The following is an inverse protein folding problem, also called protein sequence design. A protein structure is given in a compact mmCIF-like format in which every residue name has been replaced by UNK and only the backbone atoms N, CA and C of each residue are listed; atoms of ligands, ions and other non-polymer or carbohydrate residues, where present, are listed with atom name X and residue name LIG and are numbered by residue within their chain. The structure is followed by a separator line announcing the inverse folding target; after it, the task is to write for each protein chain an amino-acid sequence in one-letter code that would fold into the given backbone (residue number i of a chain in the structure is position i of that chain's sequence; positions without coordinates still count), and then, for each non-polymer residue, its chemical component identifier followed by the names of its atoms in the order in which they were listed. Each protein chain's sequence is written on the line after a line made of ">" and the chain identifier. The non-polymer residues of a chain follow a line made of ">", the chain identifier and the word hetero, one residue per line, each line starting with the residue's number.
data_IF_035242508843
#
_entry.id   IF_035242508843
#
_cell.length_a   1.000
_cell.length_b   1.000
_cell.length_c   1.000
_cell.angle_alpha   90.00
_cell.angle_beta   90.00
_cell.angle_gamma   90.00
#
_symmetry.space_group_name_H-M   'P 1'
#
loop_
_entity.id
_entity.type
_entity.pdbx_description
1 polymer ?
#
# COMPACT_ATOMS: atom_id res chain seq x y z
N UNK A 1 -0.69 15.07 -0.08
CA UNK A 1 -1.64 14.78 0.17
C UNK A 1 -2.44 13.48 -0.17
N UNK A 2 -2.57 12.36 0.89
CA UNK A 2 -3.10 11.14 -0.08
C UNK A 2 -4.85 10.82 0.54
N UNK A 3 -5.02 11.05 0.03
CA UNK A 3 -7.09 11.38 -0.01
C UNK A 3 -7.35 9.69 0.58
N UNK A 4 -8.70 9.25 1.47
CA UNK A 4 -8.90 8.38 2.14
C UNK A 4 -10.04 7.91 0.60
N UNK A 5 -9.80 7.94 0.00
CA UNK A 5 -10.23 7.34 -1.49
C UNK A 5 -9.91 5.82 -1.79
N UNK A 6 -8.71 5.36 -1.15
CA UNK A 6 -7.98 4.31 -1.58
C UNK A 6 -8.56 3.87 0.08
N UNK A 7 -9.36 2.48 -0.17
CA UNK A 7 -9.42 1.59 0.85
C UNK A 7 -8.64 0.63 1.61
N UNK A 8 -7.63 1.16 2.39
CA UNK A 8 -6.91 0.92 3.29
C UNK A 8 -7.42 0.43 4.51
N UNK A 9 -6.42 -0.44 5.17
CA UNK A 9 -7.01 -0.76 6.17
C UNK A 9 -7.00 0.35 7.41
N UNK A 10 -6.10 0.99 7.13
CA UNK A 10 -6.22 2.71 8.08
C UNK A 10 -7.41 2.80 7.90
N UNK A 11 -8.36 3.21 6.34
CA UNK A 11 -9.17 3.96 6.05
C UNK A 11 -10.25 3.06 6.47
N UNK A 12 -10.14 1.44 6.35
CA UNK A 12 -11.51 0.79 7.69
C UNK A 12 -11.41 1.11 8.67
N UNK A 13 -10.05 1.10 9.26
CA UNK A 13 -9.91 1.28 11.12
C UNK A 13 -10.69 2.70 11.57
N UNK A 14 -10.42 3.69 10.54
CA UNK A 14 -11.25 5.61 10.85
C UNK A 14 -12.60 5.00 10.74
N UNK A 15 -13.40 3.96 10.19
CA UNK A 15 -14.39 3.68 9.64
C UNK A 15 -15.26 2.84 10.42
N UNK A 16 -14.85 2.33 11.63
CA UNK A 16 -14.47 1.33 12.96
C UNK A 16 -15.18 0.07 11.87
N UNK A 17 -14.19 0.06 10.86
CA UNK A 17 -14.78 -1.46 10.03
C UNK A 17 -13.51 -2.63 10.71
N UNK A 18 -14.08 -3.82 11.49
CA UNK A 18 -13.17 -4.56 12.55
C UNK A 18 -12.53 -5.48 11.67
N UNK A 19 -10.90 -5.39 11.23
CA UNK A 19 -10.42 -5.58 10.37
C UNK A 19 -8.39 -5.57 11.23
N UNK A 20 -7.58 -6.76 10.92
CA UNK A 20 -6.65 -6.62 10.84
C UNK A 20 -5.82 -4.94 10.66
N UNK A 21 -5.25 -4.27 10.79
CA UNK A 21 -4.61 -3.20 10.35
C UNK A 21 -3.44 -3.29 9.96
N UNK A 22 -2.69 -4.61 9.34
CA UNK A 22 -1.84 -4.55 9.14
C UNK A 22 -1.59 -5.55 7.42
N UNK A 23 -0.36 -4.64 6.47
CA UNK A 23 -0.90 -5.13 5.39
C UNK A 23 -0.20 -6.49 4.87
N UNK A 24 -1.09 -6.75 3.90
CA UNK A 24 -1.00 -8.23 3.23
C UNK A 24 0.35 -8.99 2.77
N UNK A 25 1.57 -7.75 2.75
CA UNK A 25 2.54 -8.44 1.71
C UNK A 25 3.68 -8.45 2.83
N UNK A 26 4.09 -7.31 4.16
CA UNK A 26 4.64 -7.27 4.44
C UNK A 26 4.97 -7.01 6.03
N UNK A 27 3.59 -7.46 6.78
CA UNK A 27 3.12 -7.57 8.37
C UNK A 27 3.66 -5.82 8.78
N UNK A 28 3.28 -5.07 7.80
CA UNK A 28 3.72 -3.63 8.69
C UNK A 28 1.98 -2.67 8.44
N UNK A 29 2.23 -1.75 9.26
CA UNK A 29 1.05 -0.59 9.07
C UNK A 29 -0.08 -0.43 7.77
N UNK A 30 -0.56 -0.85 7.45
CA UNK A 30 -1.08 -0.90 5.55
C UNK A 30 -2.22 0.99 5.73
N UNK A 31 -1.38 1.47 4.64
CA UNK A 31 -1.56 3.15 4.29
C UNK A 31 -1.66 3.23 3.12
N UNK A 32 -1.98 4.16 2.12
CA UNK A 32 -1.83 4.49 0.96
C UNK A 32 -0.66 4.63 0.55
N UNK A 33 0.42 5.13 1.28
CA UNK A 33 1.94 5.77 1.65
C UNK A 33 2.47 4.26 1.83
N UNK A 34 2.11 3.67 2.31
CA UNK A 34 2.75 2.04 2.81
C UNK A 34 2.51 1.45 1.33
N UNK A 35 1.15 1.23 0.58
CA UNK A 35 1.10 0.23 -0.27
C UNK A 35 1.62 0.96 -2.04
N UNK A 36 1.64 2.06 -2.03
CA UNK A 36 2.51 2.41 -3.09
C UNK A 36 3.62 2.63 -3.27
N UNK A 37 4.28 3.09 -2.22
CA UNK A 37 5.80 3.44 -2.14
C UNK A 37 6.93 3.00 -0.71
N UNK A 38 5.96 2.16 0.07
CA UNK A 38 6.88 2.38 1.36
C UNK A 38 6.97 0.36 1.46
N UNK A 39 6.19 -0.33 0.83
CA UNK A 39 5.63 -1.46 0.87
C UNK A 39 6.97 -2.28 0.18
N UNK A 40 7.93 -3.23 0.55
CA UNK A 40 8.64 -4.05 0.00
C UNK A 40 8.64 -4.48 -1.41
N UNK A 41 7.00 -4.72 -1.56
CA UNK A 41 6.24 -5.52 -2.69
C UNK A 41 6.33 -4.54 -3.38
N UNK A 42 5.59 -3.01 -3.18
CA UNK A 42 5.76 -1.92 -3.98
C UNK A 42 6.90 -1.43 -4.97
N UNK A 43 7.64 -1.65 -3.94
CA UNK A 43 9.06 -1.08 -4.58
C UNK A 43 9.57 -1.82 -5.80
N UNK A 44 9.61 -3.03 -5.39
CA UNK A 44 9.65 -4.41 -6.63
C UNK A 44 8.85 -4.28 -7.72
N UNK A 45 7.21 -4.08 -7.68
CA UNK A 45 6.88 -3.91 -8.84
C UNK A 45 7.01 -2.51 -9.82
N UNK A 46 7.92 -1.18 -8.79
CA UNK A 46 7.65 -0.24 -9.66
C UNK A 46 9.24 -0.48 -10.40
N UNK A 47 10.26 -1.18 -9.59
CA UNK A 47 11.28 -1.03 -10.54
C UNK A 47 11.13 -2.59 -11.74
N UNK A 48 10.15 -3.08 -11.50
CA UNK A 48 9.67 -3.91 -12.63
C UNK A 48 9.19 -3.29 -13.76
N UNK A 49 7.83 -2.08 -13.20
CA UNK A 49 7.36 -1.38 -14.82
C UNK A 49 8.29 -0.67 -15.21
N UNK A 50 8.78 0.13 -14.21
CA UNK A 50 9.99 1.42 -14.76
C UNK A 50 11.06 0.68 -15.61
N UNK A 51 11.38 -0.43 -15.39
CA UNK A 51 12.58 -1.09 -16.18
C UNK A 51 12.17 -1.68 -17.37
N UNK A 52 11.36 -1.96 -17.28
CA UNK A 52 11.11 -2.62 -19.35
C UNK A 52 10.40 -1.44 -20.02
N UNK A 53 11.26 -0.38 -20.30
CA UNK A 53 10.74 1.03 -20.92
C UNK A 53 12.12 1.42 -21.83
N UNK A 54 13.10 0.43 -21.63
CA UNK A 54 14.45 0.59 -22.63
C UNK A 54 15.03 -0.10 -23.47
N UNK A 55 13.77 -1.09 -23.90
CA UNK A 55 13.88 -1.69 -25.61
C UNK A 55 13.09 -1.69 -26.08
#
# INVERSE_FOLDING_TARGET
>A
MFQKVVLTRQVMEIRKWPRNPVCSFCNQAESSQHLFFRCLVAKVIWRMVGGYTWD
#
